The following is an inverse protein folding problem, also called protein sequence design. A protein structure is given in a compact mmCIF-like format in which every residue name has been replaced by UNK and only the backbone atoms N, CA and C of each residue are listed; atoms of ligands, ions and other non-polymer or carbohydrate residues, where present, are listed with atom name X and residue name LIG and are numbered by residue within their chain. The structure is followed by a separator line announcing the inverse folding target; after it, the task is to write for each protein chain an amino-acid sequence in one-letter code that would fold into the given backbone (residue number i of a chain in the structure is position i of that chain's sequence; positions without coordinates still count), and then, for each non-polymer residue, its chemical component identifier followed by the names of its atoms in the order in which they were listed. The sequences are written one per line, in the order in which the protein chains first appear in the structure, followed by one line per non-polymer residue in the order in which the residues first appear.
data_IF_332798158423
#
_entry.id   IF_332798158423
#
_cell.length_a   1.000
_cell.length_b   1.000
_cell.length_c   1.000
_cell.angle_alpha   90.00
_cell.angle_beta   90.00
_cell.angle_gamma   90.00
#
_symmetry.space_group_name_H-M   'P 1'
#
loop_
_entity.id
_entity.type
_entity.pdbx_description
1 polymer ?
#
# COMPACT_ATOMS: atom_id res chain seq x y z
N UNK A 1 19.31 -1.94 44.52
CA UNK A 1 19.01 -1.33 42.39
C UNK A 1 20.16 -1.58 41.91
N UNK A 2 20.45 -2.95 41.66
CA UNK A 2 22.01 -3.41 40.98
C UNK A 2 21.80 -3.41 39.49
N UNK A 3 22.65 -2.45 39.24
CA UNK A 3 22.78 -2.39 37.92
C UNK A 3 23.84 -3.66 37.13
N UNK A 4 23.58 -4.12 36.75
CA UNK A 4 24.24 -5.36 35.99
C UNK A 4 25.90 -4.70 35.10
N UNK A 5 26.87 -4.33 35.16
CA UNK A 5 27.71 -4.10 34.55
C UNK A 5 28.04 -5.03 33.46
N UNK A 6 27.92 -4.91 32.13
CA UNK A 6 27.83 -5.91 31.16
C UNK A 6 29.66 -5.74 31.29
N UNK A 7 30.37 -7.20 31.64
CA UNK A 7 31.76 -7.07 31.34
C UNK A 7 32.22 -7.19 29.78
N UNK A 8 32.75 -6.49 28.98
CA UNK A 8 33.00 -6.90 27.67
C UNK A 8 33.98 -7.53 27.93
N UNK A 9 33.92 -9.11 27.07
CA UNK A 9 35.42 -9.63 27.10
C UNK A 9 36.54 -8.85 26.75
N UNK A 10 37.31 -9.68 27.68
CA UNK A 10 38.69 -8.82 26.71
C UNK A 10 39.13 -9.83 25.22
N UNK A 11 39.15 -9.14 24.50
CA UNK A 11 39.80 -10.14 23.18
C UNK A 11 41.12 -10.47 23.49
N UNK A 12 41.25 -11.76 23.45
CA UNK A 12 42.57 -12.48 23.57
C UNK A 12 43.24 -12.19 22.17
N UNK A 13 44.25 -11.89 22.11
CA UNK A 13 45.00 -11.29 20.58
C UNK A 13 45.16 -12.98 20.33
N UNK A 14 44.58 -13.91 19.71
CA UNK A 14 45.20 -15.05 19.66
C UNK A 14 45.60 -15.35 18.12
N UNK A 15 46.09 -15.81 17.33
CA UNK A 15 45.68 -16.15 16.13
C UNK A 15 44.19 -16.19 15.27
N UNK A 16 44.13 -15.09 14.87
CA UNK A 16 42.38 -15.20 14.35
C UNK A 16 42.28 -15.93 12.87
N UNK A 17 41.79 -17.03 12.97
CA UNK A 17 41.95 -17.91 11.29
C UNK A 17 41.02 -17.23 10.49
N UNK A 18 40.39 -16.09 10.77
CA UNK A 18 40.14 -15.05 9.86
C UNK A 18 40.23 -13.84 9.99
N UNK A 19 41.50 -13.28 10.30
CA UNK A 19 42.23 -11.98 10.45
C UNK A 19 42.74 -11.79 9.10
N UNK A 20 42.68 -12.50 8.15
CA UNK A 20 43.09 -12.41 6.64
C UNK A 20 41.94 -11.38 5.86
N UNK A 21 40.96 -12.22 6.12
CA UNK A 21 39.44 -11.78 5.11
C UNK A 21 38.87 -10.75 5.43
N UNK A 22 39.24 -9.66 6.40
CA UNK A 22 38.41 -9.00 6.87
C UNK A 22 38.86 -7.31 5.77
N UNK A 23 40.16 -7.32 5.37
CA UNK A 23 40.92 -6.26 3.86
C UNK A 23 40.64 -6.41 2.43
N UNK A 24 39.26 -7.95 2.56
CA UNK A 24 39.12 -7.71 1.30
C UNK A 24 37.60 -8.22 0.75
N UNK A 25 36.80 -7.23 1.61
CA UNK A 25 35.46 -7.42 1.29
C UNK A 25 35.06 -6.67 0.20
N UNK A 26 34.69 -7.32 -0.79
CA UNK A 26 34.56 -6.32 -2.12
C UNK A 26 33.35 -5.49 -2.04
N UNK A 27 33.27 -4.17 -1.92
CA UNK A 27 32.34 -2.94 -2.22
C UNK A 27 30.97 -3.72 -2.81
N UNK A 28 30.02 -4.01 -2.36
CA UNK A 28 29.04 -5.07 -3.38
C UNK A 28 28.18 -3.60 -3.42
N UNK A 29 27.69 -3.47 -4.79
CA UNK A 29 26.57 -1.92 -5.29
C UNK A 29 25.34 -2.57 -4.48
N UNK A 30 24.84 -1.58 -3.55
CA UNK A 30 23.79 -1.17 -3.28
C UNK A 30 22.68 -2.04 -3.98
N UNK A 31 21.59 -2.29 -3.89
CA UNK A 31 20.31 -2.43 -4.78
C UNK A 31 19.53 -1.55 -5.19
N UNK A 32 19.15 -1.03 -6.60
CA UNK A 32 18.31 0.14 -6.96
C UNK A 32 17.03 0.18 -5.99
N UNK A 33 16.58 1.32 -5.70
CA UNK A 33 15.40 1.79 -5.21
C UNK A 33 13.85 0.66 -5.61
N UNK A 34 13.84 0.40 -6.91
CA UNK A 34 12.91 -0.28 -7.41
C UNK A 34 13.01 -1.95 -6.98
N UNK A 35 13.80 -1.87 -7.04
CA UNK A 35 14.43 -4.06 -6.50
C UNK A 35 14.35 -3.93 -4.92
N UNK A 36 14.90 -3.25 -4.38
CA UNK A 36 15.16 -3.07 -2.35
C UNK A 36 13.13 -3.09 -2.60
N UNK A 37 12.47 -2.26 -2.79
CA UNK A 37 11.37 -2.57 -3.00
C UNK A 37 10.85 -3.76 -3.25
N UNK A 38 10.73 -4.45 -4.20
CA UNK A 38 9.97 -5.48 -4.88
C UNK A 38 10.88 -6.78 -3.55
N UNK A 39 12.31 -6.43 -2.98
CA UNK A 39 12.45 -7.72 -2.30
C UNK A 39 11.83 -7.74 -1.29
N UNK A 40 11.89 -6.50 -0.72
CA UNK A 40 11.31 -6.13 0.43
C UNK A 40 9.85 -6.88 0.99
N UNK A 41 9.04 -6.51 -0.36
CA UNK A 41 7.22 -7.14 -0.18
C UNK A 41 7.59 -8.34 -0.53
N UNK A 42 8.33 -9.25 -1.25
CA UNK A 42 8.68 -10.69 -1.00
C UNK A 42 9.54 -11.29 0.13
N UNK A 43 9.85 -10.32 0.84
CA UNK A 43 10.13 -11.20 1.84
C UNK A 43 9.79 -11.62 3.33
N UNK A 44 9.07 -9.73 3.39
CA UNK A 44 9.03 -9.20 4.74
C UNK A 44 7.37 -9.01 4.58
N UNK A 45 6.49 -9.24 3.20
CA UNK A 45 5.06 -9.13 3.39
C UNK A 45 5.11 -7.51 2.98
N UNK A 46 5.90 -6.62 3.60
CA UNK A 46 5.60 -5.04 3.32
C UNK A 46 6.60 -4.04 2.95
N UNK A 47 6.62 -3.36 2.11
CA UNK A 47 7.39 -2.16 2.06
C UNK A 47 7.82 -1.61 3.34
N UNK A 48 9.25 -1.53 3.26
CA UNK A 48 10.25 -0.43 4.19
C UNK A 48 10.74 1.29 3.45
N UNK A 49 11.11 0.77 2.26
CA UNK A 49 11.92 1.68 1.55
C UNK A 49 10.80 2.44 0.91
N UNK A 50 9.94 2.39 0.65
CA UNK A 50 8.81 3.06 -0.38
C UNK A 50 8.28 2.70 -0.78
N UNK A 51 6.73 2.79 -1.07
CA UNK A 51 5.51 2.34 -1.36
C UNK A 51 5.47 1.09 -2.94
N UNK A 52 4.92 0.71 -3.42
CA UNK A 52 5.14 -0.47 -4.82
C UNK A 52 4.62 0.97 -6.01
N UNK A 53 3.88 1.57 -5.27
CA UNK A 53 3.34 2.35 -6.62
C UNK A 53 3.46 3.15 -6.78
N UNK A 54 4.52 3.62 -6.50
CA UNK A 54 5.45 4.44 -6.76
C UNK A 54 6.53 3.62 -8.24
N UNK A 55 6.66 3.05 -8.17
CA UNK A 55 7.32 2.23 -8.91
C UNK A 55 6.35 1.60 -10.29
N UNK A 56 5.10 1.10 -9.20
CA UNK A 56 4.51 0.19 -10.88
C UNK A 56 3.31 0.71 -11.11
N UNK A 57 3.38 1.97 -10.79
CA UNK A 57 1.86 2.76 -11.09
C UNK A 57 2.37 3.76 -12.23
N UNK A 58 3.86 4.46 -12.81
CA UNK A 58 4.24 5.71 -13.53
C UNK A 58 3.20 6.21 -13.93
N UNK A 59 1.82 5.45 -14.77
CA UNK A 59 1.05 6.42 -15.46
C UNK A 59 -0.36 6.95 -14.36
N UNK A 60 0.15 6.49 -12.83
CA UNK A 60 -1.11 6.74 -12.00
C UNK A 60 -0.43 9.05 -11.90
N UNK A 61 0.99 9.53 -12.22
CA UNK A 61 1.66 10.28 -11.18
C UNK A 61 1.41 11.25 -12.74
N UNK A 62 0.94 10.92 -13.79
CA UNK A 62 0.55 11.49 -14.86
C UNK A 62 -0.70 12.01 -15.27
N UNK A 63 -1.81 11.45 -14.30
CA UNK A 63 -2.88 11.82 -14.40
C UNK A 63 -3.49 12.17 -12.98
N UNK A 64 -4.32 13.08 -13.08
CA UNK A 64 -4.58 14.17 -11.80
C UNK A 64 -5.60 13.44 -10.84
N UNK A 65 -4.84 12.70 -10.21
CA UNK A 65 -5.23 11.55 -9.42
C UNK A 65 -4.88 12.41 -7.27
N UNK A 66 -6.15 12.08 -6.53
CA UNK A 66 -5.98 13.23 -5.48
C UNK A 66 -5.11 11.92 -4.64
N UNK A 67 -3.95 12.42 -3.92
CA UNK A 67 -3.65 10.89 -2.94
C UNK A 67 -4.97 11.41 -1.48
N UNK A 68 -4.65 10.02 -1.17
CA UNK A 68 -5.71 9.52 -0.02
C UNK A 68 -5.43 10.57 1.34
N UNK A 69 -4.62 10.90 1.81
CA UNK A 69 -4.19 11.73 2.72
C UNK A 69 -4.88 13.22 2.59
N UNK A 70 -5.64 13.74 1.36
CA UNK A 70 -5.91 14.85 1.23
C UNK A 70 -7.36 14.70 0.57
N UNK A 71 -8.18 13.22 0.38
CA UNK A 71 -9.36 13.35 0.12
C UNK A 71 -10.84 14.13 1.05
N UNK A 72 -10.62 14.36 2.04
CA UNK A 72 -11.20 15.70 2.81
C UNK A 72 -11.08 16.83 2.34
N UNK A 73 -9.98 17.23 1.58
CA UNK A 73 -10.05 19.02 0.75
C UNK A 73 -11.03 18.63 -0.74
N UNK A 74 -11.56 17.76 -1.01
CA UNK A 74 -12.40 17.32 -2.36
C UNK A 74 -13.63 17.00 -1.50
N UNK A 75 -13.84 17.59 -0.90
CA UNK A 75 -15.91 17.26 -0.43
C UNK A 75 -16.77 18.04 -1.10
N UNK A 76 -17.79 16.60 -1.75
CA UNK A 76 -18.51 17.17 -2.98
C UNK A 76 -18.11 17.23 -4.75
N UNK A 77 -16.93 17.00 -4.39
CA UNK A 77 -15.78 16.96 -6.05
C UNK A 77 -16.32 15.37 -6.82
N UNK A 78 -16.16 15.65 -7.95
CA UNK A 78 -15.78 14.21 -8.38
C UNK A 78 -14.03 14.27 -8.31
N UNK A 79 -13.33 13.03 -7.76
CA UNK A 79 -12.07 12.85 -7.80
C UNK A 79 -11.80 11.41 -8.15
N UNK A 80 -10.11 11.64 -9.04
CA UNK A 80 -9.97 9.78 -8.84
C UNK A 80 -8.85 9.30 -8.17
N UNK A 81 -8.80 8.21 -7.31
CA UNK A 81 -7.71 7.37 -6.55
C UNK A 81 -7.45 6.40 -7.18
N UNK A 82 -5.64 6.12 -7.06
CA UNK A 82 -5.56 5.14 -7.24
C UNK A 82 -4.72 4.51 -6.09
N UNK A 83 -5.03 3.51 -6.03
CA UNK A 83 -4.22 2.31 -4.95
C UNK A 83 -4.64 0.74 -4.46
N UNK A 84 -4.19 0.31 -3.69
CA UNK A 84 -4.39 -1.02 -3.55
C UNK A 84 -5.38 -1.20 -2.78
N UNK A 85 -6.68 -2.10 -3.01
CA UNK A 85 -7.70 -2.80 -1.75
C UNK A 85 -6.92 -3.89 -0.79
N UNK A 86 -6.80 -3.03 0.11
CA UNK A 86 -5.88 -3.64 1.47
C UNK A 86 -7.35 -4.64 2.04
N UNK A 87 -8.68 -4.10 2.11
CA UNK A 87 -9.89 -4.15 2.63
C UNK A 87 -10.81 -4.49 2.01
N UNK A 88 -11.64 -5.41 2.46
CA UNK A 88 -13.16 -5.50 1.70
C UNK A 88 -13.90 -6.06 2.39
N UNK A 89 -15.44 -5.10 2.48
CA UNK A 89 -16.85 -5.55 3.22
C UNK A 89 -17.50 -5.57 2.43
N UNK A 90 -18.61 -6.55 2.76
CA UNK A 90 -20.20 -6.59 1.51
C UNK A 90 -21.00 -6.56 2.73
N UNK A 91 -22.17 -6.00 2.43
CA UNK A 91 -23.25 -5.29 3.32
C UNK A 91 -24.45 -5.71 2.61
N UNK A 92 -25.40 -6.21 2.82
CA UNK A 92 -26.45 -6.63 2.29
C UNK A 92 -27.53 -5.56 2.91
N UNK A 93 -28.14 -4.92 1.89
CA UNK A 93 -29.06 -4.04 2.60
C UNK A 93 -30.49 -4.77 2.62
N UNK A 94 -31.49 -4.15 3.95
CA UNK A 94 -32.02 -4.74 4.70
C UNK A 94 -33.75 -4.84 3.95
N UNK A 95 -33.74 -3.83 3.10
CA UNK A 95 -34.53 -4.12 1.98
C UNK A 95 -34.58 -4.65 0.62
N UNK A 96 -33.92 -5.33 0.23
CA UNK A 96 -33.56 -5.96 -0.45
C UNK A 96 -33.01 -5.40 -2.07
N UNK A 97 -32.66 -4.58 -1.66
CA UNK A 97 -32.14 -3.29 -3.20
C UNK A 97 -31.19 -4.13 -3.12
N UNK A 98 -30.43 -4.45 -2.79
CA UNK A 98 -28.55 -5.15 -3.05
C UNK A 98 -28.00 -5.25 -2.51
N UNK A 99 -26.80 -5.07 -2.86
CA UNK A 99 -25.44 -5.22 -1.80
C UNK A 99 -24.67 -3.92 -2.11
N UNK A 100 -24.05 -3.58 -1.06
CA UNK A 100 -23.15 -2.62 -0.68
C UNK A 100 -21.87 -2.77 -0.66
N UNK A 101 -21.04 -2.65 -0.89
CA UNK A 101 -19.25 -2.89 -0.65
C UNK A 101 -18.34 -2.16 -0.43
N UNK A 102 -18.13 -2.02 1.38
CA UNK A 102 -17.11 -0.65 1.74
C UNK A 102 -15.65 -1.49 0.81
N UNK A 103 -14.58 -0.47 0.59
CA UNK A 103 -13.53 -1.12 0.33
C UNK A 103 -12.26 -0.20 1.08
N UNK A 104 -11.37 -0.65 1.66
CA UNK A 104 -9.73 0.74 2.39
C UNK A 104 -8.95 0.68 0.90
N UNK A 105 -8.60 1.30 0.26
CA UNK A 105 -7.42 1.35 -0.45
C UNK A 105 -6.29 2.42 0.28
N UNK A 106 -5.32 2.10 -0.21
CA UNK A 106 -4.03 2.34 0.33
C UNK A 106 -3.35 2.85 -1.03
N UNK A 107 -2.73 4.12 -0.19
CA UNK A 107 -1.63 4.47 -1.57
C UNK A 107 -0.43 4.98 -0.71
N UNK A 108 0.89 5.62 -1.68
CA UNK A 108 1.72 6.37 -1.11
C UNK A 108 1.56 6.57 -0.18
N UNK A 109 0.50 7.84 0.37
CA UNK A 109 0.20 8.75 1.70
C UNK A 109 -0.23 7.97 2.24
N UNK A 110 -1.17 7.10 2.36
CA UNK A 110 -2.07 6.70 3.77
C UNK A 110 -3.41 5.81 3.15
N UNK A 111 -4.38 5.59 3.43
CA UNK A 111 -4.99 4.87 3.12
C UNK A 111 -6.29 5.76 3.53
N UNK A 112 -7.87 5.25 2.36
CA UNK A 112 -8.76 6.02 2.55
C UNK A 112 -10.30 4.53 2.17
N UNK A 113 -11.56 5.29 2.84
CA UNK A 113 -12.24 4.52 2.54
C UNK A 113 -13.33 4.55 1.23
N UNK A 114 -13.74 3.94 0.42
CA UNK A 114 -14.52 3.96 -0.23
C UNK A 114 -15.51 2.87 -0.42
N UNK A 115 -16.77 3.39 -0.97
CA UNK A 115 -18.08 2.44 -0.99
C UNK A 115 -18.44 2.46 -2.33
N UNK A 116 -19.04 1.68 -2.88
CA UNK A 116 -19.78 0.85 -3.98
C UNK A 116 -21.28 0.32 -3.42
N UNK A 117 -22.15 1.52 -3.61
CA UNK A 117 -23.56 1.46 -3.69
C UNK A 117 -24.08 0.32 -4.51
N UNK A 118 -24.88 -0.66 -4.70
CA UNK A 118 -25.94 -1.46 -5.15
C UNK A 118 -25.38 -1.44 -6.63
N UNK A 119 -25.99 -0.13 -7.18
CA UNK A 119 -25.18 0.11 -8.59
C UNK A 119 -23.72 -0.23 -9.15
N UNK A 120 -23.28 0.47 -8.90
CA UNK A 120 -21.71 0.01 -8.56
C UNK A 120 -21.23 -1.54 -8.57
N UNK A 121 -21.81 -1.57 -7.40
CA UNK A 121 -21.40 -2.94 -6.90
C UNK A 121 -21.58 -4.29 -7.75
N UNK A 122 -23.10 -3.84 -8.34
CA UNK A 122 -23.12 -4.96 -9.64
C UNK A 122 -22.27 -4.82 -11.23
N UNK A 123 -21.62 -3.75 -11.22
CA UNK A 123 -20.97 -3.74 -12.46
C UNK A 123 -19.22 -3.58 -12.03
N UNK A 124 -19.03 -3.25 -10.98
CA UNK A 124 -17.54 -3.12 -10.40
C UNK A 124 -16.95 -4.41 -9.71
N UNK A 125 -18.06 -4.95 -8.67
CA UNK A 125 -17.67 -5.63 -7.63
C UNK A 125 -16.38 -6.66 -7.63
N UNK A 126 -16.71 -7.42 -9.02
CA UNK A 126 -15.28 -8.32 -9.31
C UNK A 126 -14.37 -7.41 -9.20
N UNK A 127 -14.11 -6.64 -9.37
CA UNK A 127 -12.85 -5.82 -9.57
C UNK A 127 -12.08 -5.30 -8.02
N UNK A 128 -12.90 -5.63 -7.07
CA UNK A 128 -12.28 -4.68 -6.15
C UNK A 128 -12.40 -6.09 -4.85
N UNK A 129 -11.45 -7.05 -5.28
CA UNK A 129 -10.86 -7.79 -4.25
C UNK A 129 -9.41 -7.42 -3.40
N UNK A 130 -9.51 -7.56 -2.50
CA UNK A 130 -7.83 -7.39 -1.65
C UNK A 130 -6.43 -8.07 -2.29
N UNK A 131 -5.50 -7.03 -2.44
CA UNK A 131 -4.15 -7.27 -3.67
C UNK A 131 -4.29 -6.26 -4.52
N UNK A 132 -5.82 -6.58 -5.05
CA UNK A 132 -6.02 -5.65 -6.49
C UNK A 132 -5.55 -4.23 -6.41
N UNK A 133 -4.88 -3.68 -7.52
CA UNK A 133 -4.12 -2.25 -7.54
C UNK A 133 -5.51 -1.33 -8.32
N UNK A 134 -6.12 -0.39 -8.18
CA UNK A 134 -7.15 -0.39 -8.91
C UNK A 134 -7.04 1.54 -9.16
N UNK A 135 -7.43 1.92 -9.80
CA UNK A 135 -8.13 3.14 -10.46
C UNK A 135 -9.67 3.41 -9.72
N UNK A 136 -9.82 4.19 -8.85
CA UNK A 136 -11.46 4.31 -8.58
C UNK A 136 -11.47 5.65 -8.61
N UNK A 137 -12.95 6.17 -9.84
CA UNK A 137 -13.53 7.43 -9.95
C UNK A 137 -14.78 7.84 -9.39
N UNK A 138 -15.29 8.76 -8.68
CA UNK A 138 -16.01 8.95 -7.63
C UNK A 138 -16.42 10.10 -7.15
N UNK A 139 -17.07 10.59 -6.39
CA UNK A 139 -17.78 11.91 -5.63
C UNK A 139 -17.17 11.55 -3.90
N UNK A 140 -16.09 12.74 -3.28
CA UNK A 140 -15.57 12.40 -1.86
C UNK A 140 -17.27 13.03 -1.04
N UNK A 141 -17.16 12.56 0.39
CA UNK A 141 -18.51 12.60 0.90
C UNK A 141 -17.63 13.05 2.08
N UNK A 142 -17.77 13.44 2.85
CA UNK A 142 -17.22 14.12 4.24
C UNK A 142 -18.64 13.85 5.36
N UNK A 143 -18.17 12.83 6.18
CA UNK A 143 -19.20 12.95 7.10
C UNK A 143 -18.51 12.80 8.84
N UNK A 144 -18.68 13.36 9.59
CA UNK A 144 -17.97 13.38 11.01
C UNK A 144 -16.92 13.69 11.15
N UNK A 145 -15.84 14.50 9.91
CA UNK A 145 -14.25 14.51 9.89
C UNK A 145 -14.01 13.42 8.76
N UNK A 146 -14.91 12.42 8.42
CA UNK A 146 -13.94 10.93 7.47
C UNK A 146 -14.27 11.19 6.31
N UNK A 147 -13.35 11.13 5.33
CA UNK A 147 -13.80 11.52 3.66
C UNK A 147 -14.11 10.10 3.32
N UNK A 148 -15.25 10.00 2.94
CA UNK A 148 -14.82 8.27 1.73
C UNK A 148 -15.04 8.83 0.35
N UNK A 149 -14.82 8.14 -0.36
CA UNK A 149 -15.10 8.15 -1.66
C UNK A 149 -15.74 7.10 -2.01
N UNK A 150 -17.40 8.04 -2.31
CA UNK A 150 -18.45 7.23 -3.42
C UNK A 150 -17.94 6.58 -4.58
N UNK A 151 -17.81 5.40 -4.92
CA UNK A 151 -17.25 4.81 -6.17
C UNK A 151 -18.28 4.58 -7.35
N UNK A 152 -18.30 5.51 -8.66
CA UNK A 152 -19.10 5.12 -9.43
C UNK A 152 -18.29 4.11 -10.80
N UNK A 153 -17.36 4.41 -10.56
CA UNK A 153 -16.50 3.95 -12.06
C UNK A 153 -15.15 3.37 -11.47
N UNK A 154 -14.58 1.99 -11.78
CA UNK A 154 -13.54 1.52 -11.45
C UNK A 154 -12.68 1.16 -12.82
N UNK A 155 -11.32 1.19 -12.97
CA UNK A 155 -10.60 1.15 -14.03
C UNK A 155 -10.12 -0.44 -13.55
N UNK A 156 -9.25 -1.11 -14.56
CA UNK A 156 -8.11 -1.91 -14.37
C UNK A 156 -6.75 -0.75 -14.34
N UNK A 157 -6.05 -0.86 -13.33
CA UNK A 157 -4.72 -0.62 -13.48
C UNK A 157 -3.92 -1.41 -14.12
N UNK A 158 -3.38 -1.03 -15.30
CA UNK A 158 -2.24 -2.09 -15.95
C UNK A 158 -0.83 -2.67 -14.91
N UNK A 159 -0.93 -2.31 -13.87
CA UNK A 159 0.13 -2.50 -12.67
C UNK A 159 -0.32 -3.41 -11.74
N UNK A 160 0.06 -4.86 -11.99
CA UNK A 160 -0.47 -5.40 -10.59
C UNK A 160 0.52 -5.23 -9.91
N UNK A 161 0.12 -5.06 -8.30
CA UNK A 161 0.96 -5.74 -7.55
C UNK A 161 1.75 -7.16 -7.57
N UNK A 162 3.23 -7.23 -7.51
CA UNK A 162 3.65 -8.50 -7.18
C UNK A 162 2.79 -9.58 -6.54
N UNK A 163 1.86 -10.61 -7.45
CA UNK A 163 1.11 -11.36 -7.06
C UNK A 163 1.83 -12.66 -6.40
N UNK A 164 1.67 -12.28 -4.94
CA UNK A 164 2.51 -13.47 -4.08
C UNK A 164 1.76 -13.41 -3.08
N UNK A 165 0.98 -14.05 -2.58
CA UNK A 165 0.51 -15.62 -2.23
C UNK A 165 -0.23 -16.57 -3.00
#
# INVERSE_FOLDING_TARGET
MQLWRIRTPRREEGPHLFAAAADAMPALPDYGARLRCDLEWRRLGAPLSTHPLRYNAPDCWERPCVPSRRLACYDGRRVSVIGVIIAARRLSLRDGRGCMKFITLEDAWGVCEAVLFPEAYQRFGVLTQPGMTRQCDGIVRCEHGDAALIIDHIAESKTAYPAGM
#
